data_IF_275016510847
#
_entry.id   IF_275016510847
#
_cell.length_a   1.000
_cell.length_b   1.000
_cell.length_c   1.000
_cell.angle_alpha   90.00
_cell.angle_beta   90.00
_cell.angle_gamma   90.00
#
_symmetry.space_group_name_H-M   'P 1'
#
loop_
_entity.id
_entity.type
_entity.pdbx_description
1 polymer ?
#
# COMPACT_ATOMS: atom_id res chain seq x y z
N UNK A 1 -6.47 -18.66 -21.93
CA UNK A 1 -7.02 -20.17 -20.88
C UNK A 1 -6.02 -19.56 -19.55
N UNK A 2 -6.60 -19.21 -18.74
CA UNK A 2 -5.85 -18.68 -17.64
C UNK A 2 -6.83 -19.58 -16.32
N UNK A 3 -5.81 -20.68 -16.19
CA UNK A 3 -5.65 -21.54 -14.79
C UNK A 3 -5.76 -20.99 -13.52
N UNK A 4 -6.81 -20.51 -13.22
CA UNK A 4 -6.68 -19.79 -12.01
C UNK A 4 -5.73 -18.87 -11.26
N UNK A 5 -5.50 -18.92 -10.01
CA UNK A 5 -4.43 -18.11 -9.60
C UNK A 5 -3.35 -19.04 -9.67
N UNK A 6 -1.95 -18.18 -10.01
CA UNK A 6 -0.43 -19.27 -10.16
C UNK A 6 -0.10 -19.09 -8.64
N UNK A 7 0.63 -20.09 -8.35
CA UNK A 7 1.34 -20.71 -7.57
C UNK A 7 1.99 -18.87 -6.35
N UNK A 8 2.48 -18.23 -7.04
CA UNK A 8 3.24 -17.22 -7.03
C UNK A 8 2.50 -15.98 -6.35
N UNK A 9 1.41 -16.23 -7.33
CA UNK A 9 -0.30 -15.13 -7.00
C UNK A 9 -0.09 -15.97 -5.00
N UNK A 10 -0.98 -16.97 -4.92
CA UNK A 10 -1.15 -17.44 -3.94
C UNK A 10 0.00 -17.52 -2.49
N UNK A 11 0.98 -17.53 -3.07
CA UNK A 11 2.08 -17.22 -2.45
C UNK A 11 2.76 -15.76 -1.36
N UNK A 12 2.11 -14.50 -2.60
CA UNK A 12 2.01 -13.09 -2.06
C UNK A 12 0.68 -13.48 -1.55
N UNK A 13 -0.74 -13.80 -1.59
CA UNK A 13 -1.80 -13.98 -0.66
C UNK A 13 -1.36 -14.03 0.69
N UNK A 14 -1.05 -15.55 0.79
CA UNK A 14 -0.80 -15.84 2.18
C UNK A 14 0.14 -14.97 3.00
N UNK A 15 0.89 -14.49 2.38
CA UNK A 15 2.18 -13.43 3.06
C UNK A 15 1.13 -11.72 3.43
N UNK A 16 0.65 -11.62 2.32
CA UNK A 16 -0.83 -9.95 2.92
C UNK A 16 -1.82 -11.04 3.94
N UNK A 17 -1.91 -11.92 3.70
CA UNK A 17 -2.98 -12.50 4.68
C UNK A 17 -2.72 -12.91 5.96
N UNK A 18 -1.27 -13.48 6.19
CA UNK A 18 -0.60 -13.50 7.43
C UNK A 18 -0.35 -12.53 8.26
N UNK A 19 0.03 -11.31 7.78
CA UNK A 19 0.14 -10.20 8.64
C UNK A 19 -0.07 -8.91 7.82
N UNK A 20 -2.05 -8.77 7.78
CA UNK A 20 -3.05 -7.79 7.50
C UNK A 20 -2.65 -6.80 8.01
N UNK A 21 -2.47 -6.39 8.84
CA UNK A 21 -1.62 -4.89 9.34
C UNK A 21 -0.27 -4.14 8.81
N UNK A 22 0.51 -5.01 8.29
CA UNK A 22 1.67 -4.77 7.51
C UNK A 22 1.51 -4.51 5.57
N UNK A 23 2.53 -4.01 5.39
CA UNK A 23 2.22 -3.52 3.87
C UNK A 23 3.78 -4.39 3.05
N UNK A 24 4.33 -4.36 2.15
CA UNK A 24 5.36 -5.33 1.76
C UNK A 24 5.57 -4.28 0.19
N UNK A 25 6.74 -3.87 0.75
CA UNK A 25 7.68 -3.88 -0.75
C UNK A 25 7.95 -4.80 -1.69
N UNK A 26 8.04 -4.71 -2.86
CA UNK A 26 8.22 -5.94 -4.05
C UNK A 26 9.60 -6.69 -3.57
N UNK A 27 10.61 -5.85 -3.04
CA UNK A 27 11.94 -6.62 -2.53
C UNK A 27 11.41 -7.48 -1.28
N UNK A 28 10.44 -6.99 -0.26
CA UNK A 28 9.88 -7.83 0.74
C UNK A 28 9.61 -8.81 0.27
N UNK A 29 8.44 -8.84 -0.54
CA UNK A 29 7.68 -9.96 -1.04
C UNK A 29 8.02 -10.56 -2.19
N UNK A 30 9.52 -10.54 -2.29
CA UNK A 30 10.15 -11.52 -3.02
C UNK A 30 11.20 -12.62 -2.27
N UNK A 31 11.80 -11.45 -0.86
CA UNK A 31 12.82 -12.30 -0.19
C UNK A 31 11.45 -13.55 0.51
N UNK A 32 10.09 -12.91 0.73
CA UNK A 32 9.30 -14.14 1.33
C UNK A 32 8.72 -15.53 0.62
N UNK A 33 8.51 -15.07 -0.84
CA UNK A 33 8.00 -15.85 -1.81
C UNK A 33 9.26 -16.80 -2.77
N UNK A 34 10.56 -16.44 -2.96
CA UNK A 34 11.46 -17.09 -2.93
C UNK A 34 12.23 -17.87 -2.07
N UNK A 35 12.28 -18.69 -1.14
CA UNK A 35 13.24 -19.11 -0.31
C UNK A 35 14.60 -19.49 -1.03
N UNK A 36 15.50 -18.97 -0.07
CA UNK A 36 16.84 -19.35 -0.10
C UNK A 36 17.80 -18.76 -1.39
N UNK A 37 17.08 -17.35 -1.95
CA UNK A 37 17.35 -16.45 -2.92
C UNK A 37 18.57 -15.68 -1.72
N UNK A 38 19.98 -15.35 -2.69
CA UNK A 38 20.87 -15.05 -2.12
C UNK A 38 21.05 -13.12 -2.17
N UNK A 39 20.13 -12.88 -3.21
CA UNK A 39 20.11 -11.49 -3.83
C UNK A 39 18.95 -11.35 -4.70
N UNK A 40 18.22 -10.64 -4.33
CA UNK A 40 16.78 -10.23 -5.78
C UNK A 40 16.99 -9.27 -6.85
N UNK A 41 16.72 -10.61 -7.37
CA UNK A 41 17.01 -10.16 -8.68
C UNK A 41 16.08 -9.23 -9.75
N UNK A 42 16.49 -8.32 -11.17
CA UNK A 42 14.93 -8.10 -11.68
C UNK A 42 14.37 -9.23 -11.96
N UNK A 43 14.82 -10.00 -12.49
CA UNK A 43 13.57 -11.35 -12.68
C UNK A 43 13.00 -11.75 -11.09
N UNK A 44 12.92 -11.38 -10.45
CA UNK A 44 12.19 -11.82 -9.15
C UNK A 44 11.21 -10.43 -9.21
N UNK A 45 11.48 -9.38 -9.06
CA UNK A 45 11.06 -8.55 -9.08
C UNK A 45 9.79 -8.23 -10.14
N UNK A 46 10.20 -8.35 -11.08
CA UNK A 46 9.11 -8.32 -12.43
C UNK A 46 7.94 -9.50 -12.11
N UNK A 47 8.25 -10.55 -12.23
CA UNK A 47 7.57 -11.39 -11.78
C UNK A 47 6.72 -11.38 -10.21
N UNK A 48 6.87 -10.93 -9.30
CA UNK A 48 6.35 -10.54 -8.02
C UNK A 48 5.11 -9.60 -8.24
N UNK A 49 5.87 -8.26 -8.92
CA UNK A 49 5.09 -7.25 -9.78
C UNK A 49 4.45 -7.42 -10.20
N UNK A 50 4.11 -8.69 -11.50
CA UNK A 50 2.80 -8.75 -12.44
C UNK A 50 1.94 -9.92 -11.32
N UNK A 51 2.40 -10.57 -10.57
CA UNK A 51 1.75 -11.25 -9.79
C UNK A 51 0.71 -10.89 -9.00
N UNK A 52 1.52 -9.87 -8.08
CA UNK A 52 0.78 -8.55 -7.08
C UNK A 52 -0.66 -7.87 -7.67
N UNK A 53 0.19 -7.45 -8.85
CA UNK A 53 -1.00 -6.69 -9.90
C UNK A 53 -1.91 -7.37 -10.37
N UNK A 54 -2.23 -8.70 -10.85
CA UNK A 54 -2.64 -9.62 -10.97
C UNK A 54 -4.12 -9.79 -9.40
N UNK A 55 -3.33 -9.94 -8.77
CA UNK A 55 -3.87 -9.92 -7.14
C UNK A 55 -5.06 -8.64 -6.88
N UNK A 56 -4.68 -7.57 -7.15
CA UNK A 56 -4.87 -6.35 -6.77
C UNK A 56 -6.20 -5.78 -8.04
N UNK A 57 -5.92 -6.53 -9.22
CA UNK A 57 -7.15 -6.42 -10.22
C UNK A 57 -8.04 -7.39 -10.19
N UNK A 58 -7.59 -8.46 -9.46
CA UNK A 58 -9.13 -9.39 -8.89
C UNK A 58 -9.37 -9.33 -7.69
N UNK A 59 -9.04 -8.76 -6.96
CA UNK A 59 -9.25 -8.08 -5.15
C UNK A 59 -9.10 -6.95 -5.04
N UNK A 60 -10.42 -6.71 -4.37
CA UNK A 60 -10.62 -4.95 -4.29
C UNK A 60 -9.84 -4.78 -2.48
N UNK A 61 -9.47 -5.70 -2.49
CA UNK A 61 -9.42 -5.63 -0.71
C UNK A 61 -7.27 -5.78 -1.03
N UNK A 62 -6.48 -4.98 -1.94
CA UNK A 62 -5.84 -5.12 -2.02
C UNK A 62 -5.34 -3.84 -2.98
N UNK A 63 -4.22 -2.83 -2.50
CA UNK A 63 -3.92 -1.80 -3.18
C UNK A 63 -2.25 -1.87 -3.34
N UNK A 64 -1.77 -0.77 -4.09
CA UNK A 64 -0.29 -1.06 -4.79
C UNK A 64 -0.34 1.04 -4.35
N UNK A 65 0.73 1.81 -3.98
CA UNK A 65 1.64 2.47 -4.11
C UNK A 65 3.25 2.37 -4.63
N UNK A 66 3.22 3.69 -5.63
CA UNK A 66 4.11 3.52 -5.99
C UNK A 66 5.38 4.45 -5.16
N UNK A 67 7.05 3.96 -4.76
CA UNK A 67 7.79 4.63 -3.73
C UNK A 67 7.68 6.31 -5.18
N UNK A 68 8.30 7.07 -4.27
CA UNK A 68 8.79 8.62 -5.15
C UNK A 68 10.31 8.60 -5.27
N UNK A 69 10.72 7.32 -4.46
CA UNK A 69 12.41 7.62 -4.89
C UNK A 69 12.93 7.07 -6.21
N UNK A 70 14.11 7.54 -6.99
CA UNK A 70 14.76 7.40 -7.98
C UNK A 70 15.01 5.60 -8.03
N UNK A 71 14.53 5.10 -9.11
CA UNK A 71 14.38 3.48 -9.45
C UNK A 71 12.96 3.12 -8.48
N UNK A 72 12.01 3.74 -7.92
CA UNK A 72 10.78 3.21 -6.94
C UNK A 72 10.03 2.04 -7.49
N UNK A 73 9.89 1.54 -5.85
CA UNK A 73 9.50 -0.27 -5.81
C UNK A 73 7.54 0.25 -5.74
N UNK A 74 7.04 -0.76 -5.74
CA UNK A 74 5.99 -1.16 -5.26
C UNK A 74 5.87 -1.40 -3.98
N UNK A 75 4.82 -1.02 -3.12
CA UNK A 75 4.77 -1.03 -1.70
C UNK A 75 2.61 -1.57 -1.70
N UNK A 76 2.78 -2.68 -1.43
CA UNK A 76 1.62 -3.33 -1.99
C UNK A 76 1.27 -3.51 -0.17
N UNK A 77 -0.28 -3.44 -0.58
CA UNK A 77 -1.41 -2.91 1.15
C UNK A 77 -2.30 -3.88 1.12
N UNK A 78 -3.22 -4.04 2.24
CA UNK A 78 -4.56 -3.98 2.43
C UNK A 78 -5.29 -2.84 2.25
N UNK A 79 -6.31 -3.01 1.57
CA UNK A 79 -7.10 -1.30 1.06
C UNK A 79 -8.29 -1.97 2.67
N UNK A 80 -8.43 -2.39 3.11
CA UNK A 80 -9.11 -2.62 4.07
C UNK A 80 -8.63 -2.63 5.62
N UNK A 81 -7.30 -2.43 5.84
CA UNK A 81 -6.49 -2.16 6.77
C UNK A 81 -5.71 -0.93 6.75
N UNK A 82 -6.61 -0.12 8.04
CA UNK A 82 -5.68 1.33 8.12
C UNK A 82 -4.30 0.84 8.52
N UNK A 83 -3.81 0.03 9.33
CA UNK A 83 -2.35 0.05 9.56
C UNK A 83 -1.61 -0.33 8.19
N UNK A 84 -2.34 -1.23 7.30
CA UNK A 84 -1.25 -1.85 6.48
C UNK A 84 -1.18 -0.50 5.48
N UNK A 85 -2.34 0.44 5.74
CA UNK A 85 -2.44 1.55 4.36
C UNK A 85 -1.35 2.72 5.06
N UNK A 86 -1.19 3.11 5.99
CA UNK A 86 -0.44 3.76 6.84
C UNK A 86 0.90 3.41 6.59
N UNK A 87 1.48 2.31 6.77
CA UNK A 87 2.73 1.41 6.87
C UNK A 87 2.91 1.51 5.23
N UNK A 88 2.20 1.44 4.31
CA UNK A 88 2.35 1.71 2.65
C UNK A 88 2.76 2.79 2.25
N UNK A 89 2.37 4.27 3.43
CA UNK A 89 2.64 5.35 2.94
C UNK A 89 3.73 5.50 3.66
N UNK A 90 3.86 5.04 4.74
CA UNK A 90 5.44 5.49 5.34
C UNK A 90 6.78 4.70 4.35
N UNK A 91 6.14 3.67 3.89
CA UNK A 91 7.14 3.01 3.36
C UNK A 91 7.48 3.83 1.83
N UNK A 92 6.40 4.53 1.34
CA UNK A 92 6.66 4.77 0.03
C UNK A 92 6.68 6.31 0.28
N UNK A 93 7.10 7.02 0.69
CA UNK A 93 7.25 8.36 1.55
C UNK A 93 8.83 8.36 1.17
N UNK A 94 8.77 10.19 0.25
CA UNK A 94 10.20 10.38 0.56
C UNK A 94 11.19 10.06 2.03
N UNK A 95 12.23 9.80 1.61
CA UNK A 95 13.18 10.38 2.77
C UNK A 95 13.16 9.10 4.17
N UNK A 96 12.18 8.01 4.13
CA UNK A 96 11.99 7.38 4.66
C UNK A 96 13.14 6.19 4.80
N UNK A 97 13.91 6.04 3.42
CA UNK A 97 14.88 5.16 3.16
C UNK A 97 14.50 3.51 3.45
N UNK A 98 13.12 2.92 3.63
CA UNK A 98 12.78 1.93 3.62
C UNK A 98 13.33 0.93 3.11
N UNK A 99 14.62 0.27 3.94
CA UNK A 99 15.21 -0.58 2.85
C UNK A 99 15.68 -0.38 2.11
N UNK A 100 16.03 0.98 1.38
CA UNK A 100 16.74 1.66 0.61
C UNK A 100 18.09 0.66 -0.12
N UNK A 101 18.04 0.08 -1.31
CA UNK A 101 19.36 -0.64 -1.49
C UNK A 101 20.42 0.90 -2.72
N UNK A 102 19.43 1.58 -2.08
CA UNK A 102 20.93 2.87 -3.18
C UNK A 102 21.69 3.30 -2.28
N UNK A 103 23.26 2.91 -2.49
CA UNK A 103 24.17 2.88 -1.79
C UNK A 103 24.56 4.28 -1.64
N UNK A 104 23.73 5.52 -2.05
CA UNK A 104 24.39 6.54 -2.01
C UNK A 104 23.26 6.90 -0.13
N UNK A 105 22.75 5.98 0.06
CA UNK A 105 22.02 6.63 1.49
C UNK A 105 22.65 5.84 2.22
N UNK A 106 22.94 5.87 3.66
CA UNK A 106 24.11 5.37 4.99
C UNK A 106 22.60 4.93 5.04
N UNK A 107 23.10 3.44 5.75
CA UNK A 107 22.39 2.50 6.58
C UNK A 107 22.21 3.28 7.60
N UNK A 108 22.66 4.36 8.65
CA UNK A 108 21.99 4.84 9.81
C UNK A 108 20.45 5.93 9.18
N UNK A 109 20.49 5.67 8.10
CA UNK A 109 19.33 6.52 7.14
C UNK A 109 18.41 5.24 7.25
N UNK A 110 18.53 4.65 6.88
CA UNK A 110 18.07 3.47 6.47
C UNK A 110 16.64 3.02 7.16
N UNK A 111 15.04 2.59 7.59
CA UNK A 111 14.37 2.77 8.32
C UNK A 111 14.10 1.05 8.64
N UNK A 112 13.95 0.42 10.04
CA UNK A 112 13.11 -0.50 9.75
C UNK A 112 11.92 -0.61 10.54
N UNK A 113 11.36 -1.77 10.32
CA UNK A 113 9.85 -1.85 10.06
C UNK A 113 9.16 -1.42 11.74
N UNK A 114 10.36 -1.71 12.40
CA UNK A 114 10.22 -1.33 14.34
C UNK A 114 9.99 -0.11 14.54
N UNK A 115 10.73 1.03 13.66
CA UNK A 115 11.30 2.38 13.58
C UNK A 115 9.35 2.84 13.19
N UNK A 116 9.13 2.20 11.62
CA UNK A 116 7.97 2.66 11.31
C UNK A 116 6.86 2.18 12.13
N UNK A 117 6.45 1.44 12.65
CA UNK A 117 5.66 0.97 13.71
C UNK A 117 5.48 1.96 15.21
N UNK A 118 6.67 2.27 15.47
CA UNK A 118 6.59 3.88 16.73
C UNK A 118 6.37 4.57 15.92
N UNK A 119 6.74 5.23 14.78
CA UNK A 119 5.78 7.03 13.90
C UNK A 119 4.10 6.47 14.06
N UNK A 120 3.69 5.37 13.81
CA UNK A 120 2.45 5.20 13.90
C UNK A 120 1.58 5.37 15.91
N UNK A 121 2.42 4.39 16.52
CA UNK A 121 2.16 4.26 17.83
C UNK A 121 1.68 5.70 18.23
N UNK A 122 0.94 6.25 19.49
CA UNK A 122 0.34 7.34 20.06
C UNK A 122 1.61 7.92 20.40
N UNK A 123 1.40 9.26 20.26
CA UNK A 123 2.65 9.92 20.57
C UNK A 123 3.77 10.32 18.85
N UNK A 124 3.85 9.18 18.24
CA UNK A 124 4.72 9.44 17.04
C UNK A 124 4.01 10.21 15.87
N UNK A 125 4.93 10.30 14.80
CA UNK A 125 4.69 11.75 14.13
C UNK A 125 3.68 11.55 13.10
N UNK A 126 3.50 10.42 12.87
CA UNK A 126 1.73 10.23 12.19
C UNK A 126 0.74 9.24 12.74
N UNK A 127 0.78 9.37 14.09
CA UNK A 127 -0.57 9.15 15.04
C UNK A 127 -1.89 9.74 14.69
N UNK A 128 -1.86 11.01 14.07
CA UNK A 128 -2.93 11.78 14.10
C UNK A 128 -3.79 11.50 12.52
N UNK A 129 -2.89 10.81 11.41
CA UNK A 129 -3.04 10.57 10.71
C UNK A 129 -4.46 9.34 10.60
N UNK A 130 -3.96 8.14 11.51
CA UNK A 130 -4.63 7.04 11.48
C UNK A 130 -5.91 7.12 12.79
N UNK A 131 -5.59 7.68 13.60
CA UNK A 131 -6.85 7.85 14.34
C UNK A 131 -8.70 8.80 13.79
N UNK A 132 -9.60 8.63 14.46
CA UNK A 132 -10.96 8.84 14.07
C UNK A 132 -10.60 10.46 13.16
N UNK A 133 -11.42 11.12 12.02
CA UNK A 133 -10.77 12.03 11.29
C UNK A 133 -9.61 12.37 11.19
N UNK A 134 -8.44 11.51 11.07
CA UNK A 134 -7.34 11.55 10.59
C UNK A 134 -7.39 11.41 8.92
N UNK A 135 -6.62 11.82 7.87
CA UNK A 135 -6.35 12.02 6.61
C UNK A 135 -6.12 10.55 6.09
N UNK A 136 -5.49 9.57 6.60
CA UNK A 136 -5.32 8.14 6.44
C UNK A 136 -6.55 7.23 6.92
N UNK A 137 -7.16 7.71 7.51
CA UNK A 137 -8.31 6.93 8.32
C UNK A 137 -9.37 6.66 7.21
N UNK A 138 -9.62 8.67 7.06
CA UNK A 138 -11.12 8.55 6.33
C UNK A 138 -10.66 7.96 4.70
N UNK A 139 -9.23 7.89 4.12
CA UNK A 139 -9.09 7.16 3.05
C UNK A 139 -9.85 5.84 3.18
N UNK A 140 -9.28 5.35 4.13
CA UNK A 140 -9.61 3.84 4.59
C UNK A 140 -11.33 3.04 4.92
N UNK A 141 -11.10 4.56 5.24
CA UNK A 141 -13.26 4.05 5.61
C UNK A 141 -13.85 4.35 4.23
N UNK A 142 -13.35 5.42 3.82
CA UNK A 142 -14.14 5.27 1.87
C UNK A 142 -13.77 4.31 1.07
N UNK A 143 -12.81 3.44 1.59
CA UNK A 143 -12.47 2.19 0.87
C UNK A 143 -13.45 1.35 1.34
N UNK A 144 -13.83 0.94 2.66
CA UNK A 144 -14.44 0.07 3.44
C UNK A 144 -16.15 0.08 3.09
N UNK A 145 -16.33 1.65 3.15
CA UNK A 145 -17.95 1.43 2.37
C UNK A 145 -17.82 1.30 1.03
N UNK A 146 -17.04 1.99 0.25
CA UNK A 146 -16.95 1.27 -1.35
C UNK A 146 -17.20 0.00 -1.59
N UNK A 147 -16.56 -1.25 -0.45
CA UNK A 147 -16.38 -2.52 -0.75
C UNK A 147 -17.55 -2.96 -0.56
N UNK A 148 -18.28 -2.36 1.01
CA UNK A 148 -19.63 -2.82 1.35
C UNK A 148 -20.61 -2.70 0.03
N UNK A 149 -20.69 -0.86 -0.12
CA UNK A 149 -21.57 -1.17 -1.48
C UNK A 149 -21.58 -1.92 -2.51
N UNK A 150 -20.50 -2.57 -2.89
CA UNK A 150 -19.95 -3.30 -4.18
C UNK A 150 -20.67 -4.74 -3.86
N UNK A 151 -20.41 -5.00 -2.68
CA UNK A 151 -20.66 -6.81 -1.85
C UNK A 151 -22.30 -6.29 -1.89
N UNK A 152 -23.00 -5.00 -1.66
CA UNK A 152 -24.31 -5.45 -1.72
C UNK A 152 -25.26 -4.43 -3.08
N UNK A 153 -24.28 -4.51 -4.23
CA UNK A 153 -24.61 -4.22 -5.18
C UNK A 153 -25.56 -2.62 -5.25
N UNK A 154 -25.43 -1.83 -4.27
CA UNK A 154 -25.94 -0.47 -4.54
C UNK A 154 -24.96 0.43 -4.80
N UNK A 155 -25.03 0.58 -6.14
CA UNK A 155 -25.19 1.53 -7.25
C UNK A 155 -25.34 2.95 -6.70
N UNK A 156 -26.25 3.30 -6.33
CA UNK A 156 -26.54 4.67 -5.78
C UNK A 156 -25.12 5.15 -4.59
N UNK A 157 -25.08 4.24 -3.87
CA UNK A 157 -24.41 4.44 -2.52
C UNK A 157 -22.86 4.70 -3.13
N UNK A 158 -22.35 3.80 -4.05
CA UNK A 158 -21.25 3.55 -5.47
C UNK A 158 -20.77 4.91 -5.66
N UNK A 159 -22.32 5.34 -6.16
CA UNK A 159 -22.07 6.69 -6.98
C UNK A 159 -21.63 7.98 -5.82
N UNK A 160 -22.27 8.02 -4.47
CA UNK A 160 -21.93 8.84 -3.91
C UNK A 160 -20.91 9.04 -2.97
N UNK A 161 -20.07 8.08 -2.93
CA UNK A 161 -19.13 7.23 -2.31
C UNK A 161 -17.72 8.69 -3.36
N UNK A 162 -17.83 7.99 -4.41
CA UNK A 162 -17.27 8.65 -5.43
C UNK A 162 -17.21 10.04 -5.77
N UNK A 163 -18.73 10.67 -5.66
CA UNK A 163 -18.99 12.25 -5.80
C UNK A 163 -18.11 12.41 -4.86
N UNK A 164 -18.04 12.00 -3.58
CA UNK A 164 -17.76 12.85 -2.28
C UNK A 164 -16.34 12.60 -2.18
N UNK A 165 -15.47 11.65 -2.71
CA UNK A 165 -14.00 11.83 -2.90
C UNK A 165 -13.70 12.84 -4.32
N UNK A 166 -14.46 12.95 -4.98
CA UNK A 166 -14.17 13.91 -5.98
C UNK A 166 -14.15 14.92 -5.65
N UNK A 167 -14.79 15.61 -5.30
CA UNK A 167 -15.42 16.93 -4.53
C UNK A 167 -14.28 16.99 -3.43
N UNK A 168 -14.08 16.02 -2.62
CA UNK A 168 -12.87 16.30 -1.38
C UNK A 168 -11.54 16.73 -2.16
N UNK A 169 -11.72 15.68 -3.24
CA UNK A 169 -10.21 16.29 -4.15
C UNK A 169 -10.40 17.39 -4.71
N UNK A 170 -11.18 18.47 -5.17
CA UNK A 170 -11.37 19.47 -5.97
C UNK A 170 -11.31 20.20 -5.30
N UNK A 171 -11.57 20.66 -3.84
CA UNK A 171 -11.50 21.10 -2.64
C UNK A 171 -9.71 21.20 -2.48
N UNK A 172 -8.89 20.13 -2.08
CA UNK A 172 -7.61 19.91 -2.09
C UNK A 172 -7.22 20.55 -3.08
N UNK A 173 -7.37 20.70 -4.33
CA UNK A 173 -6.54 20.92 -5.37
C UNK A 173 -6.45 22.54 -5.38
N UNK A 174 -8.20 23.15 -5.42
CA UNK A 174 -8.35 24.40 -5.02
C UNK A 174 -7.53 25.11 -4.13
N UNK A 175 -7.17 24.68 -2.47
CA UNK A 175 -6.66 25.23 -1.88
C UNK A 175 -4.94 25.12 -1.91
N UNK A 176 -4.83 24.30 -3.15
CA UNK A 176 -3.11 23.82 -3.48
C UNK A 176 -3.04 25.33 -4.74
N UNK A 177 -4.13 25.84 -5.41
CA UNK A 177 -3.74 26.71 -6.78
C UNK A 177 -3.45 26.15 -7.90
N UNK A 178 -4.00 24.40 -7.71
CA UNK A 178 -3.89 23.79 -8.89
C UNK A 178 -5.14 23.77 -9.61
N UNK A 179 -6.01 24.30 -9.43
CA UNK A 179 -6.83 24.59 -9.84
C UNK A 179 -7.30 25.41 -11.06
N UNK A 180 -6.96 25.39 -12.31
CA UNK A 180 -7.68 25.77 -13.65
C UNK A 180 -9.37 26.12 -13.60
#
# INVERSE_FOLDING_TARGET
MSRGPGRLELAIKAVLDGEPDNAFTTDDLCRRVYPGINKVEKKHRVSVTRAARNIANRHDSFGCLRTENLGGTCVWFRTDSLLSYAMAKIKAASFTYYQSNDPRIPDHQKKSEDVLRAMLAPGGRYHGYIVPGGAWWSHVESWREEREAKLACDDNRLHAIYAEREAKNRRIRRRLGLAT
#
